data_IF_456809853129
#
_entry.id   IF_456809853129
#
_cell.length_a   1.000
_cell.length_b   1.000
_cell.length_c   1.000
_cell.angle_alpha   90.00
_cell.angle_beta   90.00
_cell.angle_gamma   90.00
#
_symmetry.space_group_name_H-M   'P 1'
#
loop_
_entity.id
_entity.type
_entity.pdbx_description
1 polymer ?
#
# COMPACT_ATOMS: atom_id res chain seq x y z
N UNK A 1 -1.67 -5.38 -6.55
CA UNK A 1 -1.07 -6.16 -5.51
C UNK A 1 -0.77 -7.54 -6.39
N UNK A 2 -1.24 -8.34 -7.01
CA UNK A 2 -1.08 -9.95 -7.41
C UNK A 2 0.46 -9.84 -8.83
N UNK A 3 -0.10 -8.65 -9.52
CA UNK A 3 0.97 -8.05 -10.35
C UNK A 3 2.33 -7.53 -9.92
N UNK A 4 2.26 -6.96 -8.81
CA UNK A 4 3.23 -6.25 -8.06
C UNK A 4 2.80 -5.78 -6.44
N UNK A 5 3.99 -6.97 -6.03
CA UNK A 5 4.09 -7.03 -4.78
C UNK A 5 3.57 -5.93 -3.87
N UNK A 6 4.65 -4.48 -4.19
CA UNK A 6 4.44 -3.06 -3.78
C UNK A 6 4.01 -2.12 -5.09
N UNK A 7 2.96 -1.43 -4.55
CA UNK A 7 2.26 -0.32 -5.32
C UNK A 7 2.88 0.73 -4.95
N UNK A 8 2.37 1.72 -5.20
CA UNK A 8 2.60 3.42 -4.77
C UNK A 8 1.10 3.97 -5.33
N UNK A 9 -0.01 4.30 -4.47
CA UNK A 9 -1.13 5.08 -4.70
C UNK A 9 -1.41 6.64 -4.17
N UNK A 10 -1.57 7.27 -4.76
CA UNK A 10 -1.79 8.60 -4.76
C UNK A 10 -3.25 9.06 -4.13
N UNK A 11 -3.22 9.77 -2.70
CA UNK A 11 -4.55 9.99 -2.42
C UNK A 11 -4.92 11.19 -2.89
N UNK A 12 -6.31 10.83 -3.54
CA UNK A 12 -6.46 12.60 -4.42
C UNK A 12 -7.05 13.72 -3.44
N UNK A 13 -6.39 14.55 -3.29
CA UNK A 13 -6.49 15.70 -2.96
C UNK A 13 -8.05 15.98 -2.44
N UNK A 14 -9.07 15.77 -3.22
CA UNK A 14 -10.18 15.90 -2.72
C UNK A 14 -11.13 14.71 -1.85
N UNK A 15 -10.31 13.57 -1.77
CA UNK A 15 -10.27 12.92 -0.62
C UNK A 15 -11.01 13.28 0.84
N UNK A 16 -12.34 12.39 0.98
CA UNK A 16 -12.73 12.73 2.24
C UNK A 16 -11.97 12.68 3.45
N UNK A 17 -10.88 11.37 3.15
CA UNK A 17 -9.92 10.85 4.32
C UNK A 17 -8.77 11.73 4.57
N UNK A 18 -8.19 11.50 5.42
CA UNK A 18 -6.94 12.09 5.42
C UNK A 18 -5.77 11.11 4.83
N UNK A 19 -4.53 11.57 4.41
CA UNK A 19 -4.05 10.72 3.63
C UNK A 19 -3.10 9.29 4.85
N UNK A 20 -3.46 9.90 6.06
CA UNK A 20 -2.81 8.33 6.87
C UNK A 20 -3.86 7.46 7.29
N UNK A 21 -5.47 7.77 6.97
CA UNK A 21 -6.45 7.21 7.26
C UNK A 21 -6.17 6.39 5.77
N UNK A 22 -6.60 7.45 4.33
CA UNK A 22 -7.23 6.75 3.69
C UNK A 22 -5.74 5.43 2.92
N UNK A 23 -4.71 5.74 3.60
CA UNK A 23 -3.72 4.38 3.39
C UNK A 23 -3.63 3.45 3.88
N UNK A 24 -4.40 3.91 5.31
CA UNK A 24 -4.76 2.86 6.22
C UNK A 24 -5.86 1.56 5.72
N UNK A 25 -6.96 2.62 5.09
CA UNK A 25 -8.47 2.06 4.56
C UNK A 25 -8.22 1.33 3.45
N UNK A 26 -7.24 1.53 2.35
CA UNK A 26 -6.57 0.94 1.61
C UNK A 26 -5.80 -0.34 1.43
N UNK A 27 -4.77 -0.33 2.84
CA UNK A 27 -4.29 -1.31 3.67
C UNK A 27 -5.06 -2.50 3.77
N UNK A 28 -6.13 -2.78 4.42
CA UNK A 28 -7.19 -2.95 5.28
C UNK A 28 -8.72 -3.86 3.71
N UNK A 29 -8.65 -2.93 3.56
CA UNK A 29 -9.71 -3.65 2.36
C UNK A 29 -8.38 -4.59 1.04
N UNK A 30 -7.11 -4.33 0.88
CA UNK A 30 -6.68 -5.30 0.26
C UNK A 30 -6.02 -5.95 0.89
N UNK A 31 -5.62 -6.41 2.06
CA UNK A 31 -5.02 -6.82 3.00
C UNK A 31 -3.61 -6.58 2.73
N UNK A 32 -3.09 -5.69 2.53
CA UNK A 32 -2.15 -5.28 2.55
C UNK A 32 -1.54 -4.51 3.15
N UNK A 33 -0.19 -4.22 3.61
CA UNK A 33 -0.07 -3.31 4.61
C UNK A 33 0.73 -2.34 4.13
N UNK A 34 0.87 -0.61 4.95
CA UNK A 34 1.24 0.58 4.89
C UNK A 34 2.92 -0.21 4.98
N UNK A 35 3.46 0.42 3.63
CA UNK A 35 4.84 0.22 3.89
C UNK A 35 5.14 1.75 4.17
N UNK A 36 4.68 2.45 3.86
CA UNK A 36 5.02 3.92 4.25
C UNK A 36 4.09 4.90 3.46
N UNK A 37 4.35 6.27 4.07
CA UNK A 37 3.11 7.72 3.50
C UNK A 37 4.20 8.68 3.30
N UNK A 38 4.46 8.91 1.96
CA UNK A 38 5.10 10.40 1.41
C UNK A 38 4.47 10.53 0.71
N UNK A 39 4.28 12.17 1.50
CA UNK A 39 3.32 13.35 1.18
C UNK A 39 2.05 12.95 1.14
N UNK A 40 1.43 12.80 -0.19
CA UNK A 40 0.08 12.46 -1.02
C UNK A 40 0.24 10.65 -1.13
N UNK A 41 1.07 10.22 -1.35
CA UNK A 41 1.66 8.76 -1.90
C UNK A 41 1.32 8.02 -0.82
N UNK A 42 1.34 7.08 -0.86
CA UNK A 42 0.91 5.67 0.14
C UNK A 42 1.69 4.46 -0.66
N UNK A 43 2.82 3.89 0.24
CA UNK A 43 3.46 2.62 0.06
C UNK A 43 2.32 1.65 0.58
N UNK A 44 1.69 0.49 -0.55
CA UNK A 44 1.03 -0.75 0.00
C UNK A 44 1.84 -2.36 -0.40
N UNK A 45 2.15 -2.82 0.77
CA UNK A 45 2.54 -4.11 0.51
C UNK A 45 1.71 -4.90 0.33
N UNK A 46 2.07 -6.03 -0.13
CA UNK A 46 1.50 -7.56 -0.14
C UNK A 46 2.36 -8.57 -0.83
N UNK A 47 2.34 -9.39 -0.21
CA UNK A 47 3.29 -10.69 -0.72
C UNK A 47 2.56 -11.07 -1.67
N UNK A 48 3.14 -11.84 -2.97
CA UNK A 48 2.02 -12.72 -4.25
C UNK A 48 1.98 -14.19 -3.04
N UNK A 49 1.24 -14.73 -3.23
CA UNK A 49 0.74 -16.09 -2.74
C UNK A 49 1.48 -16.71 -3.25
N UNK A 50 1.64 -17.08 -4.46
CA UNK A 50 3.11 -17.99 -5.42
C UNK A 50 3.89 -17.08 -5.62
N UNK A 51 5.12 -17.91 -5.65
CA UNK A 51 6.90 -17.02 -5.75
C UNK A 51 6.59 -15.37 -5.55
N UNK A 52 6.73 -15.20 -4.19
CA UNK A 52 7.14 -13.75 -3.73
C UNK A 52 8.14 -13.26 -4.27
N UNK A 53 8.60 -12.02 -4.88
CA UNK A 53 9.72 -11.33 -5.28
C UNK A 53 10.80 -10.64 -4.55
N UNK A 54 9.60 -10.23 -3.49
CA UNK A 54 10.23 -9.49 -2.01
C UNK A 54 10.85 -9.95 -1.59
N UNK A 55 12.09 -10.15 -0.74
CA UNK A 55 12.38 -10.09 0.19
C UNK A 55 13.01 -9.84 1.42
N UNK A 56 12.17 -9.48 2.66
CA UNK A 56 11.81 -8.84 3.24
C UNK A 56 13.37 -8.97 4.34
N UNK A 57 14.02 -7.99 5.14
CA UNK A 57 14.56 -8.06 5.77
C UNK A 57 14.92 -8.81 6.93
N UNK A 58 15.73 -9.49 7.65
CA UNK A 58 15.42 -10.04 9.49
C UNK A 58 15.19 -9.15 10.35
#
# INVERSE_FOLDING_TARGET
>A
LETHELIKVRIGESSPQDRHEGAELLAEKTGAQVAQVLGRTALLYRARKEKPEIVLPK
#
